data_IF_235386129691
#
_entry.id   IF_235386129691
#
_cell.length_a   1.000
_cell.length_b   1.000
_cell.length_c   1.000
_cell.angle_alpha   90.00
_cell.angle_beta   90.00
_cell.angle_gamma   90.00
#
_symmetry.space_group_name_H-M   'P 1'
#
loop_
_entity.id
_entity.type
_entity.pdbx_description
1 polymer ?
#
# COMPACT_ATOMS: atom_id res chain seq x y z
N UNK A 1 11.27 -14.94 -0.86
CA UNK A 1 10.85 -13.91 0.55
C UNK A 1 10.23 -12.53 -0.28
N UNK A 2 9.47 -12.11 -0.38
CA UNK A 2 8.83 -10.77 -0.58
C UNK A 2 8.85 -9.73 0.70
N UNK A 3 8.87 -8.07 -0.48
CA UNK A 3 9.02 -7.38 0.62
C UNK A 3 7.73 -6.44 0.25
N UNK A 4 6.90 -5.95 1.30
CA UNK A 4 5.79 -4.84 0.98
C UNK A 4 6.07 -3.63 1.42
N UNK A 5 5.73 -2.28 0.65
CA UNK A 5 5.73 -1.04 1.38
C UNK A 5 4.53 -0.48 1.58
N UNK A 6 4.39 -0.14 2.95
CA UNK A 6 2.76 0.63 3.06
C UNK A 6 3.61 2.28 3.64
N UNK A 7 2.46 3.06 2.85
CA UNK A 7 2.80 4.55 3.10
C UNK A 7 1.67 4.94 3.73
N UNK A 8 0.78 4.72 4.21
CA UNK A 8 -0.48 4.96 4.55
C UNK A 8 -1.38 4.10 5.22
N UNK A 9 -2.60 3.75 5.32
CA UNK A 9 -3.32 2.80 6.54
C UNK A 9 -2.66 1.53 7.01
N UNK A 10 -2.27 0.69 5.84
CA UNK A 10 -1.34 -0.22 6.08
C UNK A 10 -0.22 -0.40 6.92
N UNK A 11 0.38 1.11 7.05
CA UNK A 11 1.38 1.39 8.66
C UNK A 11 0.92 1.21 10.13
N UNK A 12 -0.51 1.23 10.01
CA UNK A 12 -1.38 0.95 11.11
C UNK A 12 -2.33 -0.11 11.45
N UNK A 13 -2.15 -0.76 10.17
CA UNK A 13 -3.26 -2.09 9.98
C UNK A 13 -2.90 -3.23 8.82
N UNK A 14 -1.33 -4.14 8.84
CA UNK A 14 -1.32 -4.70 8.21
C UNK A 14 -1.81 -5.77 8.05
N UNK A 15 -2.42 -6.18 8.95
CA UNK A 15 -3.45 -7.58 8.90
C UNK A 15 -2.47 -8.84 9.03
N UNK A 16 -1.33 -8.87 8.06
CA UNK A 16 -0.58 -10.01 7.84
C UNK A 16 0.40 -10.59 9.04
N UNK A 17 0.64 -12.01 8.39
CA UNK A 17 2.31 -12.27 9.13
C UNK A 17 3.12 -11.67 8.54
N UNK A 18 4.32 -11.36 9.26
CA UNK A 18 5.24 -10.77 9.14
C UNK A 18 6.38 -11.06 9.73
N UNK A 19 7.59 -11.34 9.39
CA UNK A 19 9.20 -12.19 9.70
C UNK A 19 9.46 -11.54 10.39
N UNK A 20 9.65 -9.77 9.74
CA UNK A 20 9.96 -8.59 9.88
C UNK A 20 9.04 -7.18 9.26
N UNK A 21 9.45 -6.63 10.77
CA UNK A 21 8.79 -5.37 10.07
C UNK A 21 10.00 -3.74 10.56
N UNK A 22 10.58 -2.84 8.94
CA UNK A 22 11.18 -2.16 9.77
C UNK A 22 10.27 -0.59 8.70
N UNK A 23 11.14 0.55 9.29
CA UNK A 23 11.08 1.80 8.51
C UNK A 23 11.73 2.03 7.45
N UNK A 24 11.04 2.21 6.41
CA UNK A 24 12.07 2.14 5.17
C UNK A 24 11.58 4.00 4.30
N UNK A 25 12.58 4.06 3.43
CA UNK A 25 12.08 5.14 2.72
C UNK A 25 12.26 4.86 1.14
N UNK A 26 10.81 4.99 0.56
CA UNK A 26 10.52 4.66 -1.05
C UNK A 26 11.29 6.23 -1.92
N UNK A 27 12.07 5.77 -2.44
CA UNK A 27 12.93 7.10 -3.50
C UNK A 27 12.55 7.30 -4.91
N UNK A 28 12.42 8.45 -5.10
CA UNK A 28 11.60 8.88 -6.39
C UNK A 28 10.00 8.95 -6.32
N UNK A 29 9.53 8.35 -5.37
CA UNK A 29 7.67 8.99 -4.77
C UNK A 29 7.73 9.50 -3.73
N UNK A 30 6.22 10.31 -3.64
CA UNK A 30 6.07 10.95 -2.56
C UNK A 30 4.46 10.25 -2.51
N UNK A 31 3.86 10.97 -1.35
CA UNK A 31 2.46 10.61 -0.76
C UNK A 31 1.63 11.68 -1.39
N UNK A 32 0.72 11.82 -1.72
CA UNK A 32 -0.67 12.44 -2.57
C UNK A 32 -1.75 12.30 -2.30
N UNK A 33 -2.56 12.69 -1.70
CA UNK A 33 -4.15 12.46 -1.72
C UNK A 33 -5.06 12.49 -3.06
N UNK A 34 -4.26 11.48 -4.10
CA UNK A 34 -4.29 11.74 -5.73
C UNK A 34 -5.57 10.11 -5.86
N UNK A 35 -5.59 9.86 -5.62
CA UNK A 35 -6.44 8.54 -5.64
C UNK A 35 -7.79 8.87 -4.95
N UNK A 36 -9.13 8.44 -5.50
CA UNK A 36 -10.34 8.54 -5.61
C UNK A 36 -10.84 7.35 -4.70
N UNK A 37 -11.37 7.13 -3.20
CA UNK A 37 -11.76 5.76 -3.05
C UNK A 37 -13.37 6.21 -3.01
N UNK A 38 -14.16 5.07 -3.18
CA UNK A 38 -15.61 4.41 -2.53
C UNK A 38 -15.77 3.90 -1.57
N UNK A 39 -14.48 3.19 -1.20
CA UNK A 39 -14.51 2.28 -0.06
C UNK A 39 -14.37 2.70 1.06
N UNK A 40 -13.59 3.48 1.27
CA UNK A 40 -12.63 4.53 2.19
C UNK A 40 -13.46 5.93 2.05
N UNK A 41 -14.07 6.49 3.60
CA UNK A 41 -13.65 7.86 3.53
C UNK A 41 -14.92 8.64 2.19
N UNK A 42 -15.28 7.80 1.69
CA UNK A 42 -16.20 8.51 0.55
C UNK A 42 -18.09 7.67 0.07
N UNK A 43 -18.40 8.20 -1.03
CA UNK A 43 -19.87 7.66 -1.31
C UNK A 43 -19.61 7.36 -2.80
N UNK A 44 -20.25 6.61 -3.66
CA UNK A 44 -20.70 6.27 -4.64
C UNK A 44 -20.84 8.47 -5.60
N UNK A 45 -21.48 8.71 -5.06
CA UNK A 45 -22.04 9.80 -5.78
C UNK A 45 -20.87 11.39 -5.15
N UNK A 46 -20.35 11.03 -3.91
CA UNK A 46 -19.09 11.75 -3.71
C UNK A 46 -17.72 11.04 -3.00
N UNK A 47 -17.14 10.39 -4.17
CA UNK A 47 -15.87 9.63 -3.70
C UNK A 47 -14.83 10.30 -2.68
N UNK A 48 -14.14 9.94 -2.11
CA UNK A 48 -13.27 10.51 -0.81
C UNK A 48 -11.87 9.94 -1.59
N UNK A 49 -10.99 11.53 -1.29
CA UNK A 49 -9.50 11.59 -1.70
C UNK A 49 -8.88 10.37 -0.48
N UNK A 50 -7.93 9.30 -1.30
CA UNK A 50 -7.35 8.79 -0.35
C UNK A 50 -6.02 8.80 -0.73
N UNK A 51 -4.97 8.68 -0.01
CA UNK A 51 -3.82 8.32 -0.51
C UNK A 51 -3.20 7.63 -1.10
N UNK A 52 -2.45 7.88 -1.97
CA UNK A 52 -1.44 7.53 -3.69
C UNK A 52 -0.05 7.58 -3.30
N UNK A 53 1.09 7.31 -4.20
CA UNK A 53 2.02 7.57 -4.49
C UNK A 53 1.83 8.31 -6.16
N UNK A 54 3.18 9.76 -6.04
CA UNK A 54 2.87 10.59 -7.10
C UNK A 54 4.45 10.34 -7.65
N UNK A 55 5.30 10.09 -8.78
CA UNK A 55 6.63 10.21 -8.79
C UNK A 55 7.24 11.81 -8.31
N UNK A 56 8.49 11.02 -7.94
CA UNK A 56 9.67 12.78 -7.30
C UNK A 56 9.39 12.85 -5.78
N UNK A 57 10.69 13.06 -5.36
CA UNK A 57 10.73 12.96 -3.70
C UNK A 57 11.15 11.68 -3.36
N UNK A 58 10.59 11.71 -1.96
CA UNK A 58 10.76 10.59 -0.85
C UNK A 58 9.88 10.50 -0.27
N UNK A 59 9.07 8.87 0.00
CA UNK A 59 8.11 8.53 0.64
C UNK A 59 9.16 7.82 2.18
N UNK A 60 8.36 8.12 3.08
CA UNK A 60 8.62 7.17 4.72
C UNK A 60 7.68 6.87 4.57
N UNK A 61 7.91 5.37 5.20
CA UNK A 61 6.62 4.53 5.29
C UNK A 61 7.69 3.16 6.07
N UNK A 62 6.64 2.20 5.99
CA UNK A 62 7.18 0.42 6.36
C UNK A 62 7.15 0.09 5.69
N UNK A 63 8.13 -0.92 5.70
CA UNK A 63 8.48 -2.35 4.98
C UNK A 63 8.03 -3.52 5.76
N UNK A 64 7.44 -4.44 5.04
CA UNK A 64 6.88 -5.49 6.22
C UNK A 64 7.87 -6.74 5.14
N UNK A 65 8.10 -7.87 5.75
CA UNK A 65 8.74 -9.32 5.36
C UNK A 65 7.66 -10.18 5.47
N UNK A 66 7.41 -10.41 3.78
CA UNK A 66 6.31 -11.11 4.46
C UNK A 66 6.71 -13.01 3.85
N UNK A 67 6.55 -14.27 4.33
CA UNK A 67 6.59 -14.97 3.76
C UNK A 67 5.96 -15.60 2.13
N UNK A 68 7.13 -16.25 1.70
CA UNK A 68 6.19 -16.48 0.10
C UNK A 68 5.19 -17.24 0.22
N UNK A 69 4.96 -17.97 0.58
CA UNK A 69 3.88 -18.69 0.92
C UNK A 69 2.82 -18.14 1.20
N UNK A 70 2.79 -17.05 1.77
CA UNK A 70 1.33 -15.95 2.39
C UNK A 70 1.31 -15.04 0.96
N UNK A 71 2.42 -14.65 0.10
CA UNK A 71 2.73 -13.78 -0.85
C UNK A 71 1.11 -13.44 -1.70
N UNK A 72 0.59 -14.21 -2.29
CA UNK A 72 -0.34 -14.11 -3.02
C UNK A 72 -1.99 -14.16 -2.42
N UNK A 73 -1.82 -14.99 -1.14
CA UNK A 73 -2.98 -14.43 -0.05
C UNK A 73 -2.77 -12.91 0.44
N UNK A 74 -1.79 -11.95 0.78
CA UNK A 74 -1.53 -11.19 0.89
C UNK A 74 -2.03 -9.63 0.15
N UNK A 75 -1.44 -10.07 -1.60
CA UNK A 75 -2.02 -9.53 -2.56
C UNK A 75 -3.57 -9.66 -2.66
N UNK A 76 -4.25 -10.70 -2.69
CA UNK A 76 -5.66 -10.60 -3.22
C UNK A 76 -6.31 -9.57 -1.95
N UNK A 77 -5.86 -9.65 -0.77
CA UNK A 77 -6.58 -9.15 0.51
C UNK A 77 -6.40 -7.89 0.04
N UNK A 78 -5.20 -7.52 -0.17
CA UNK A 78 -5.38 -6.13 -0.33
C UNK A 78 -6.14 -5.42 -1.67
N UNK A 79 -5.97 -6.41 -2.74
CA UNK A 79 -6.78 -5.66 -3.79
C UNK A 79 -8.15 -5.36 -3.52
N UNK A 80 -8.91 -6.56 -2.83
CA UNK A 80 -10.21 -6.48 -2.11
C UNK A 80 -10.17 -5.22 -1.44
N UNK A 81 -9.32 -5.45 -0.14
CA UNK A 81 -9.61 -3.87 0.58
C UNK A 81 -9.02 -2.56 0.00
N UNK A 82 -8.30 -2.41 -1.09
CA UNK A 82 -7.95 -0.97 -1.91
C UNK A 82 -9.00 -0.67 -2.74
N UNK A 83 -9.64 -2.03 -3.54
CA UNK A 83 -10.55 -1.66 -4.57
C UNK A 83 -10.12 -1.49 -5.84
N UNK A 84 -10.63 -1.00 -6.91
CA UNK A 84 -10.37 -1.27 -8.50
C UNK A 84 -9.77 0.39 -8.42
N UNK A 85 -9.41 0.73 -7.84
CA UNK A 85 -8.48 2.07 -8.14
C UNK A 85 -7.01 2.13 -7.41
N UNK A 86 -6.59 0.67 -6.61
CA UNK A 86 -5.44 0.02 -6.53
C UNK A 86 -4.21 -0.43 -7.54
N UNK A 87 -3.49 0.82 -7.71
CA UNK A 87 -2.24 0.34 -8.94
C UNK A 87 -1.51 0.29 -7.62
N UNK A 88 -1.04 -1.30 -7.76
CA UNK A 88 -0.04 -1.94 -7.29
C UNK A 88 1.13 -1.81 -8.16
N UNK A 89 2.56 -1.67 -7.86
CA UNK A 89 3.35 -1.72 -8.72
C UNK A 89 4.93 -2.82 -7.67
N UNK A 90 5.32 -3.49 -8.53
CA UNK A 90 6.05 -4.87 -8.57
C UNK A 90 7.40 -4.60 -8.79
N UNK A 91 8.15 -4.65 -8.14
CA UNK A 91 9.84 -4.41 -8.96
C UNK A 91 10.68 -5.54 -8.63
N UNK A 92 11.10 -6.24 -9.34
CA UNK A 92 12.51 -7.44 -8.51
C UNK A 92 13.74 -6.88 -8.62
N UNK A 93 13.48 -6.42 -7.39
CA UNK A 93 15.10 -6.27 -6.75
C UNK A 93 16.44 -6.83 -6.86
#
# INVERSE_FOLDING_TARGET
MCWMFGYGSLMWDFAFTTTEQQRGTLRGYHRSFNKKSIQAWGTPETPGPVLGLEPGGECAGLVFRVPDAEHDTVVESLNEREGPSYDRHEELI
#
